data_IF_962449570879
#
_entry.id   IF_962449570879
#
_cell.length_a   1.000
_cell.length_b   1.000
_cell.length_c   1.000
_cell.angle_alpha   90.00
_cell.angle_beta   90.00
_cell.angle_gamma   90.00
#
_symmetry.space_group_name_H-M   'P 1'
#
loop_
_entity.id
_entity.type
_entity.pdbx_description
1 polymer ?
#
# COMPACT_ATOMS: atom_id res chain seq x y z
N UNK A 1 -5.50 -18.65 11.95
CA UNK A 1 -4.45 -18.35 11.35
C UNK A 1 -4.07 -18.70 9.87
N UNK A 2 -3.29 -18.07 9.24
CA UNK A 2 -3.42 -17.70 7.92
C UNK A 2 -2.10 -18.08 7.25
N UNK A 3 -1.23 -18.83 8.57
CA UNK A 3 0.44 -18.98 7.62
C UNK A 3 0.53 -20.28 8.17
N UNK A 4 1.98 -20.87 7.35
CA UNK A 4 2.29 -22.50 8.06
C UNK A 4 3.79 -22.08 8.56
N UNK A 5 4.09 -22.28 9.26
CA UNK A 5 5.31 -23.18 9.88
C UNK A 5 6.13 -23.80 9.95
N UNK A 6 6.90 -23.78 8.84
CA UNK A 6 7.87 -25.16 8.87
C UNK A 6 9.34 -25.01 8.74
N UNK A 7 9.93 -25.89 9.31
CA UNK A 7 11.36 -25.73 9.52
C UNK A 7 12.08 -26.79 8.03
N UNK A 8 12.70 -26.16 7.12
CA UNK A 8 13.08 -26.85 5.83
C UNK A 8 14.68 -26.06 5.95
N UNK A 9 15.41 -27.61 5.66
CA UNK A 9 16.28 -27.37 5.86
C UNK A 9 17.69 -27.14 6.79
N UNK A 10 16.78 -26.99 8.14
CA UNK A 10 17.11 -26.46 9.05
C UNK A 10 17.35 -24.88 9.45
N UNK A 11 16.28 -24.05 8.37
CA UNK A 11 15.69 -22.75 8.78
C UNK A 11 14.02 -22.98 8.84
N UNK A 12 13.51 -22.17 9.74
CA UNK A 12 11.77 -22.03 9.69
C UNK A 12 11.56 -20.91 9.12
N UNK A 13 10.31 -21.41 8.02
CA UNK A 13 10.13 -20.62 6.85
C UNK A 13 8.64 -20.12 7.31
N UNK A 14 7.64 -19.36 7.46
CA UNK A 14 7.13 -18.64 7.96
C UNK A 14 6.16 -18.54 6.35
N UNK A 15 5.23 -19.34 5.74
CA UNK A 15 4.78 -19.03 4.17
C UNK A 15 3.05 -18.90 4.52
N UNK A 16 2.72 -18.08 3.97
CA UNK A 16 1.25 -18.50 3.73
C UNK A 16 0.74 -19.89 3.04
N UNK A 17 -0.27 -20.05 3.84
CA UNK A 17 -0.80 -21.73 4.09
C UNK A 17 -1.89 -21.61 2.53
N UNK A 18 -1.01 -22.94 1.66
CA UNK A 18 -1.61 -23.49 0.33
C UNK A 18 -2.59 -23.23 0.05
N UNK A 19 -3.97 -23.18 1.11
CA UNK A 19 -5.17 -23.40 1.15
C UNK A 19 -6.11 -21.78 0.96
N UNK A 20 -5.20 -20.73 1.91
CA UNK A 20 -5.20 -19.48 1.54
C UNK A 20 -5.11 -18.80 0.38
N UNK A 21 -3.96 -19.43 -0.37
CA UNK A 21 -3.30 -19.20 -1.46
C UNK A 21 -4.71 -19.44 -2.82
N UNK A 22 -5.03 -20.82 -2.71
CA UNK A 22 -6.13 -21.20 -3.46
C UNK A 22 -7.65 -20.52 -3.32
N UNK A 23 -8.09 -19.97 -1.72
CA UNK A 23 -9.33 -18.97 -1.77
C UNK A 23 -8.98 -18.47 -2.21
N UNK A 24 -7.98 -17.64 -2.40
CA UNK A 24 -7.72 -16.03 -2.91
C UNK A 24 -7.66 -16.34 -4.51
N UNK A 25 -7.30 -16.96 -5.10
CA UNK A 25 -7.43 -17.27 -6.13
C UNK A 25 -8.82 -17.74 -6.89
N UNK A 26 -9.31 -18.58 -5.85
CA UNK A 26 -11.56 -19.05 -6.69
C UNK A 26 -11.51 -17.81 -5.45
N UNK A 27 -11.44 -16.68 -5.17
CA UNK A 27 -12.29 -15.92 -4.69
C UNK A 27 -12.72 -15.05 -6.14
N UNK A 28 -11.57 -14.56 -6.65
CA UNK A 28 -10.63 -13.66 -7.78
C UNK A 28 -12.09 -14.57 -9.29
N UNK A 29 -11.33 -15.89 -9.04
CA UNK A 29 -12.00 -16.48 -10.30
C UNK A 29 -13.60 -16.40 -10.06
N UNK A 30 -14.05 -16.15 -9.44
CA UNK A 30 -15.52 -16.84 -9.05
C UNK A 30 -16.00 -15.26 -9.35
N UNK A 31 -15.91 -14.07 -8.85
CA UNK A 31 -16.13 -12.87 -9.21
C UNK A 31 -15.83 -12.47 -10.64
N UNK A 32 -15.02 -12.67 -10.85
CA UNK A 32 -14.78 -12.71 -12.84
C UNK A 32 -15.85 -13.58 -13.17
N UNK A 33 -16.67 -14.26 -13.12
CA UNK A 33 -17.12 -15.10 -13.57
C UNK A 33 -19.10 -14.59 -13.46
N UNK A 34 -19.00 -14.26 -12.12
CA UNK A 34 -20.43 -13.61 -12.00
C UNK A 34 -20.33 -12.03 -12.99
N UNK A 35 -19.07 -11.18 -13.43
CA UNK A 35 -18.91 -9.97 -13.56
C UNK A 35 -18.74 -10.01 -15.04
N UNK A 36 -19.40 -10.73 -16.06
CA UNK A 36 -18.65 -10.45 -17.15
C UNK A 36 -19.08 -9.36 -17.93
N UNK A 37 -20.12 -8.54 -17.87
CA UNK A 37 -19.90 -7.78 -18.77
C UNK A 37 -19.50 -5.81 -18.51
N UNK A 38 -18.98 -6.19 -17.23
CA UNK A 38 -18.18 -4.59 -16.24
C UNK A 38 -17.37 -4.53 -17.27
N UNK A 39 -16.76 -3.46 -17.14
CA UNK A 39 -15.44 -2.77 -18.06
C UNK A 39 -14.43 -3.16 -17.24
N UNK A 40 -13.18 -3.37 -17.83
CA UNK A 40 -12.12 -3.89 -17.79
C UNK A 40 -11.39 -2.94 -16.53
N UNK A 41 -11.31 -1.83 -16.59
CA UNK A 41 -11.13 -0.78 -15.60
C UNK A 41 -12.10 -0.88 -14.29
N UNK A 42 -12.88 -1.28 -14.42
CA UNK A 42 -13.56 -1.69 -13.11
C UNK A 42 -13.48 -2.24 -12.69
N UNK A 43 -12.83 -3.72 -13.32
CA UNK A 43 -12.31 -5.35 -12.81
C UNK A 43 -10.78 -4.54 -11.72
N UNK A 44 -10.14 -3.71 -12.12
CA UNK A 44 -8.92 -3.59 -12.10
C UNK A 44 -9.16 -2.49 -10.58
N UNK A 45 -10.20 -1.68 -10.81
CA UNK A 45 -10.51 -1.07 -9.93
C UNK A 45 -11.19 -1.90 -8.34
N UNK A 46 -11.85 -3.12 -8.73
CA UNK A 46 -12.40 -3.73 -8.20
C UNK A 46 -11.25 -4.57 -7.63
N UNK A 47 -10.45 -5.42 -8.27
CA UNK A 47 -9.36 -6.50 -7.69
C UNK A 47 -7.75 -5.86 -7.14
N UNK A 48 -8.01 -4.43 -7.41
CA UNK A 48 -6.17 -4.12 -7.24
C UNK A 48 -6.11 -3.64 -5.60
N UNK A 49 -7.71 -3.21 -5.40
CA UNK A 49 -7.64 -3.02 -3.30
C UNK A 49 -7.48 -4.21 -3.00
N UNK A 50 -8.08 -5.64 -2.80
CA UNK A 50 -8.09 -6.47 -2.90
C UNK A 50 -7.24 -7.48 -2.89
N UNK A 51 -6.19 -7.24 -3.91
CA UNK A 51 -5.27 -8.28 -4.21
C UNK A 51 -3.98 -7.09 -3.40
N UNK A 52 -4.16 -5.93 -3.44
CA UNK A 52 -3.16 -4.86 -2.52
C UNK A 52 -3.12 -5.29 -1.05
N UNK A 53 -3.97 -5.61 -0.49
CA UNK A 53 -4.96 -5.71 1.08
C UNK A 53 -3.89 -7.09 1.14
N UNK A 54 -4.60 -8.61 0.38
CA UNK A 54 -4.13 -9.55 0.33
C UNK A 54 -2.03 -9.53 0.50
N UNK A 55 -1.76 -8.95 -0.45
CA UNK A 55 -0.14 -8.85 -0.07
C UNK A 55 0.47 -7.97 1.01
N UNK A 56 -0.05 -6.77 1.43
CA UNK A 56 0.09 -6.15 2.64
C UNK A 56 0.28 -7.33 3.24
N UNK A 57 -1.22 -7.96 3.17
CA UNK A 57 -1.04 -9.10 5.06
C UNK A 57 0.51 -9.82 4.99
N UNK A 58 0.84 -10.36 3.37
CA UNK A 58 1.39 -11.70 3.72
C UNK A 58 2.95 -11.31 3.30
N UNK A 59 3.09 -9.45 2.84
CA UNK A 59 4.73 -8.95 2.75
C UNK A 59 5.68 -9.34 3.92
N UNK A 60 5.15 -9.74 5.33
CA UNK A 60 6.10 -10.13 6.99
C UNK A 60 6.59 -11.20 6.38
N UNK A 61 6.17 -12.63 5.83
CA UNK A 61 6.57 -13.65 5.72
C UNK A 61 7.29 -13.78 4.67
N UNK A 62 7.48 -15.29 4.34
CA UNK A 62 8.47 -15.51 2.86
C UNK A 62 7.80 -16.13 2.05
N UNK A 63 7.27 -15.23 1.38
CA UNK A 63 5.76 -15.42 0.37
C UNK A 63 6.27 -14.39 -1.16
N UNK A 64 7.32 -14.35 -1.30
CA UNK A 64 7.98 -13.71 -2.61
C UNK A 64 7.28 -14.45 -3.81
N UNK A 65 7.73 -15.98 -3.78
CA UNK A 65 7.52 -17.13 -4.87
C UNK A 65 6.01 -17.25 -5.30
N UNK A 66 5.25 -17.17 -3.62
CA UNK A 66 3.84 -17.58 -4.37
C UNK A 66 3.27 -16.32 -4.51
N UNK A 67 3.89 -14.93 -4.39
CA UNK A 67 3.17 -13.41 -4.94
C UNK A 67 3.55 -14.01 -6.54
N UNK A 68 4.58 -14.41 -6.85
CA UNK A 68 4.58 -14.66 -8.45
C UNK A 68 4.01 -15.83 -9.32
N UNK A 69 3.70 -16.67 -8.18
CA UNK A 69 3.00 -17.71 -9.19
C UNK A 69 1.36 -17.16 -8.81
N UNK A 70 1.31 -16.57 -8.05
CA UNK A 70 -0.24 -16.09 -7.84
C UNK A 70 -0.83 -15.00 -9.34
N UNK A 71 0.12 -14.10 -9.10
CA UNK A 71 0.33 -13.24 -10.27
C UNK A 71 0.16 -14.38 -11.99
N UNK A 72 1.43 -15.07 -11.86
CA UNK A 72 0.83 -15.93 -12.93
C UNK A 72 -0.36 -16.63 -13.21
N UNK A 73 -0.52 -17.16 -12.32
CA UNK A 73 -2.06 -18.15 -11.96
C UNK A 73 -3.61 -17.14 -12.27
N UNK A 74 -3.53 -15.72 -12.05
CA UNK A 74 -4.33 -14.92 -12.13
C UNK A 74 -4.54 -14.48 -14.01
N UNK A 75 -3.36 -14.58 -14.73
CA UNK A 75 -3.34 -14.69 -15.97
C UNK A 75 -4.47 -15.42 -16.95
N UNK A 76 -4.84 -16.97 -16.71
CA UNK A 76 -5.90 -17.44 -16.93
C UNK A 76 -7.00 -17.20 -16.76
N UNK A 77 -7.65 -16.31 -15.98
CA UNK A 77 -8.58 -16.21 -15.22
C UNK A 77 -9.27 -14.75 -15.86
N UNK A 78 -8.12 -13.81 -15.85
CA UNK A 78 -8.43 -13.01 -16.78
C UNK A 78 -8.59 -12.72 -17.94
N UNK A 79 -7.78 -13.52 -19.24
CA UNK A 79 -7.93 -14.00 -20.14
C UNK A 79 -9.24 -14.67 -20.62
N UNK A 80 -9.54 -15.39 -19.64
CA UNK A 80 -10.76 -16.09 -20.10
C UNK A 80 -12.22 -15.23 -20.06
N UNK A 81 -12.03 -14.61 -18.63
CA UNK A 81 -13.10 -13.14 -18.71
C UNK A 81 -13.14 -12.84 -19.95
N UNK A 82 -12.08 -12.20 -20.61
CA UNK A 82 -11.72 -11.29 -21.60
C UNK A 82 -11.97 -11.96 -22.97
N UNK A 83 -12.00 -12.93 -23.10
CA UNK A 83 -12.86 -14.13 -23.87
C UNK A 83 -14.15 -14.51 -23.81
N UNK A 84 -14.88 -14.40 -23.23
CA UNK A 84 -15.82 -14.30 -22.86
C UNK A 84 -16.68 -13.07 -22.87
N UNK A 85 -16.45 -11.95 -22.78
CA UNK A 85 -16.70 -10.44 -23.11
C UNK A 85 -16.56 -10.48 -24.07
N UNK A 86 -15.43 -11.07 -25.09
CA UNK A 86 -15.36 -10.72 -26.63
C UNK A 86 -15.40 -12.18 -27.41
N UNK A 87 -16.76 -12.87 -27.35
CA UNK A 87 -16.81 -14.29 -27.84
C UNK A 87 -16.78 -14.14 -29.67
N UNK A 88 -17.16 -13.01 -30.70
CA UNK A 88 -16.21 -12.91 -31.61
C UNK A 88 -14.95 -12.92 -32.22
N UNK A 89 -14.23 -12.05 -31.02
CA UNK A 89 -12.51 -11.49 -31.69
C UNK A 89 -11.47 -12.74 -31.09
N UNK A 90 -10.57 -12.61 -32.08
CA UNK A 90 -9.38 -13.54 -31.86
C UNK A 90 -9.00 -13.49 -30.47
N UNK A 91 -8.24 -14.59 -29.95
CA UNK A 91 -7.47 -14.54 -28.76
C UNK A 91 -6.42 -13.89 -28.98
N UNK A 92 -5.46 -13.89 -30.16
CA UNK A 92 -4.28 -12.36 -30.37
C UNK A 92 -5.01 -10.97 -30.10
N UNK A 93 -6.40 -10.67 -30.74
CA UNK A 93 -6.97 -9.51 -30.27
C UNK A 93 -6.94 -8.71 -29.27
N UNK A 94 -7.23 -10.23 -28.12
CA UNK A 94 -7.69 -9.78 -26.81
C UNK A 94 -6.77 -9.69 -26.14
N UNK A 95 -5.12 -10.65 -26.42
CA UNK A 95 -4.27 -10.31 -25.37
C UNK A 95 -3.31 -9.07 -25.86
N UNK A 96 -3.06 -8.50 -26.79
CA UNK A 96 -2.71 -7.06 -27.57
C UNK A 96 -3.95 -5.86 -26.53
N UNK A 97 -4.66 -6.36 -26.80
CA UNK A 97 -6.15 -5.25 -25.92
C UNK A 97 -5.78 -5.04 -24.83
N UNK A 98 -6.29 -6.29 -24.03
CA UNK A 98 -6.22 -6.58 -22.39
C UNK A 98 -5.07 -6.43 -21.86
N UNK A 99 -3.64 -6.79 -22.29
CA UNK A 99 -2.48 -7.53 -21.29
C UNK A 99 -1.12 -6.51 -22.61
N UNK A 100 -0.46 -5.90 -21.56
CA UNK A 100 0.82 -5.29 -22.28
C UNK A 100 1.80 -5.78 -20.99
N UNK A 101 2.84 -4.99 -21.40
CA UNK A 101 4.44 -4.87 -20.53
C UNK A 101 4.56 -3.84 -19.81
N UNK A 102 4.53 -4.23 -18.36
CA UNK A 102 4.79 -3.46 -17.34
C UNK A 102 5.83 -3.98 -16.33
N UNK A 103 6.64 -3.25 -16.63
CA UNK A 103 8.10 -3.37 -15.59
C UNK A 103 8.88 -5.20 -16.02
N UNK A 104 9.06 -5.44 -17.46
CA UNK A 104 9.60 -6.89 -17.70
C UNK A 104 8.32 -7.82 -18.19
N UNK A 105 7.68 -7.95 -17.29
CA UNK A 105 6.41 -8.98 -17.30
C UNK A 105 5.42 -8.13 -18.77
N UNK A 106 5.36 -8.95 -19.63
CA UNK A 106 4.22 -9.34 -20.99
C UNK A 106 3.29 -9.19 -20.55
N UNK A 107 2.04 -9.92 -19.92
CA UNK A 107 0.85 -10.46 -19.55
C UNK A 107 0.44 -9.76 -18.19
N UNK A 108 0.65 -8.66 -18.33
CA UNK A 108 0.06 -7.25 -16.98
C UNK A 108 -1.33 -7.13 -17.78
N UNK A 109 -2.31 -7.42 -16.79
CA UNK A 109 -3.98 -6.52 -17.49
C UNK A 109 -4.19 -5.66 -17.33
N UNK A 110 -4.29 -4.62 -18.27
CA UNK A 110 -4.37 -3.82 -18.35
C UNK A 110 -5.87 -2.84 -18.83
N UNK A 111 -6.43 -1.41 -18.87
CA UNK A 111 -7.05 -1.05 -19.19
C UNK A 111 -6.72 0.30 -19.25
N UNK A 112 -7.64 1.01 -20.17
CA UNK A 112 -7.57 2.86 -20.68
C UNK A 112 -8.85 3.41 -19.44
N UNK A 113 -8.46 4.24 -18.81
CA UNK A 113 -9.85 4.77 -17.85
C UNK A 113 -9.68 6.51 -18.21
N UNK A 114 -10.56 7.67 -17.86
CA UNK A 114 -10.46 8.64 -17.49
C UNK A 114 -10.17 9.15 -16.00
N UNK A 115 -8.76 10.18 -16.07
CA UNK A 115 -8.89 10.42 -14.54
C UNK A 115 -9.64 11.52 -14.55
N UNK A 116 -9.59 12.20 -13.16
CA UNK A 116 -10.75 13.42 -12.17
C UNK A 116 -10.42 14.58 -13.32
N UNK A 117 -9.94 14.78 -14.00
CA UNK A 117 -9.19 15.90 -14.94
C UNK A 117 -9.84 15.57 -16.40
N UNK A 118 -10.67 14.02 -16.41
CA UNK A 118 -11.26 13.44 -17.77
C UNK A 118 -9.94 13.47 -18.73
N UNK A 119 -8.42 13.30 -18.45
CA UNK A 119 -7.75 13.05 -19.39
C UNK A 119 -7.39 11.16 -19.45
N UNK A 120 -7.36 10.51 -20.49
CA UNK A 120 -7.23 8.96 -20.43
C UNK A 120 -6.20 8.89 -19.73
N UNK A 121 -5.98 8.00 -18.96
CA UNK A 121 -4.74 7.11 -18.31
C UNK A 121 -5.10 5.66 -18.44
N UNK A 122 -3.79 5.09 -18.74
CA UNK A 122 -3.72 3.28 -18.35
C UNK A 122 -3.38 3.32 -16.82
N UNK A 123 -4.36 1.88 -16.39
CA UNK A 123 -4.24 1.27 -15.26
C UNK A 123 -3.84 0.14 -15.43
N UNK A 124 -3.61 -0.65 -14.81
CA UNK A 124 -3.24 -1.91 -14.37
C UNK A 124 -3.62 -3.00 -13.23
N UNK A 125 -3.62 -4.28 -13.43
CA UNK A 125 -3.60 -5.28 -12.24
C UNK A 125 -2.43 -4.81 -11.43
N UNK A 126 -1.97 -5.03 -10.10
CA UNK A 126 -1.15 -5.02 -9.14
C UNK A 126 -0.69 -5.99 -9.49
N UNK A 127 0.98 -6.00 -9.83
CA UNK A 127 1.76 -7.32 -9.36
C UNK A 127 2.13 -7.49 -8.17
N UNK A 128 1.74 -8.66 -7.29
CA UNK A 128 2.10 -8.91 -6.63
C UNK A 128 3.55 -9.10 -6.09
N UNK A 129 4.53 -9.54 -6.89
CA UNK A 129 5.83 -10.18 -6.82
C UNK A 129 6.39 -8.47 -7.37
N UNK A 130 5.74 -7.39 -6.98
CA UNK A 130 6.56 -6.54 -6.86
C UNK A 130 6.43 -5.55 -5.56
N UNK A 131 5.59 -5.85 -4.48
CA UNK A 131 5.01 -5.56 -3.58
C UNK A 131 6.80 -6.27 -2.74
N UNK A 132 7.28 -5.39 -1.70
CA UNK A 132 8.60 -5.78 -1.34
C UNK A 132 8.27 -6.46 -0.12
N UNK A 133 9.16 -7.62 0.30
CA UNK A 133 9.55 -8.46 1.38
C UNK A 133 9.88 -7.52 2.48
N UNK A 134 9.14 -7.11 3.85
CA UNK A 134 9.37 -6.73 4.77
C UNK A 134 9.53 -7.19 6.15
N UNK A 135 11.07 -7.94 6.53
CA UNK A 135 11.04 -8.49 7.60
C UNK A 135 10.80 -7.65 9.16
N UNK A 136 10.14 -8.23 10.02
CA UNK A 136 10.28 -7.65 11.14
C UNK A 136 11.64 -7.60 12.03
N UNK A 137 12.30 -6.62 12.43
CA UNK A 137 13.68 -6.99 12.75
C UNK A 137 13.15 -6.62 14.71
N UNK A 138 13.79 -7.61 14.99
CA UNK A 138 14.04 -7.34 16.67
C UNK A 138 14.28 -6.19 17.41
N UNK A 139 13.70 -5.84 18.12
CA UNK A 139 14.30 -4.32 19.10
C UNK A 139 15.63 -5.16 19.74
N UNK A 140 16.70 -4.51 19.60
CA UNK A 140 17.55 -4.82 20.62
C UNK A 140 17.49 -5.12 21.82
N UNK A 141 17.97 -6.35 22.63
CA UNK A 141 17.87 -6.48 23.89
C UNK A 141 18.36 -5.31 24.53
N UNK A 142 17.93 -5.10 25.99
CA UNK A 142 18.34 -4.03 26.35
C UNK A 142 18.35 -2.78 26.31
N UNK A 143 17.30 -2.60 25.33
CA UNK A 143 17.09 -0.69 24.84
C UNK A 143 16.01 -0.24 25.41
N UNK A 144 15.88 0.71 26.36
CA UNK A 144 14.48 1.83 26.59
C UNK A 144 14.33 2.73 25.47
N UNK A 145 13.13 2.96 25.13
CA UNK A 145 12.81 4.07 24.24
C UNK A 145 13.11 5.42 25.17
N UNK A 146 13.34 5.28 26.19
CA UNK A 146 13.36 6.26 27.53
C UNK A 146 14.78 6.55 27.34
N UNK A 147 15.72 5.74 27.23
CA UNK A 147 17.56 5.96 27.32
C UNK A 147 17.55 6.83 26.54
N UNK A 148 18.16 7.58 26.93
CA UNK A 148 19.15 9.39 26.17
C UNK A 148 19.65 8.42 25.22
N UNK A 149 20.57 7.55 25.82
CA UNK A 149 22.02 7.13 24.70
C UNK A 149 21.43 6.24 23.67
N UNK A 150 19.83 5.49 23.70
CA UNK A 150 19.62 5.03 22.54
C UNK A 150 18.31 5.64 21.46
N UNK A 151 18.19 7.31 22.13
CA UNK A 151 17.29 8.30 21.19
C UNK A 151 17.68 7.74 19.83
N UNK A 152 19.17 7.77 19.07
CA UNK A 152 19.34 7.78 17.82
C UNK A 152 18.81 6.38 17.54
N UNK A 153 18.89 5.51 18.14
CA UNK A 153 18.20 3.69 17.76
C UNK A 153 16.80 4.12 17.32
N UNK A 154 16.34 4.71 18.56
CA UNK A 154 14.60 4.93 18.37
C UNK A 154 13.84 5.42 17.42
N UNK A 155 14.88 6.96 17.06
CA UNK A 155 14.25 8.16 16.42
C UNK A 155 14.41 7.16 14.96
N UNK A 156 15.58 6.60 14.75
CA UNK A 156 15.58 5.43 13.14
C UNK A 156 14.42 4.48 13.28
N UNK A 157 14.41 3.61 14.25
CA UNK A 157 13.51 2.68 14.23
C UNK A 157 11.98 3.15 14.09
N UNK A 158 11.17 4.54 14.76
CA UNK A 158 10.40 5.07 14.74
C UNK A 158 10.22 5.56 12.83
N UNK A 159 11.01 6.21 12.41
CA UNK A 159 10.89 6.53 11.42
C UNK A 159 10.93 5.19 10.43
N UNK A 160 11.79 4.78 10.19
CA UNK A 160 11.63 3.22 9.56
C UNK A 160 10.12 2.58 9.26
N UNK A 161 9.76 2.65 10.84
CA UNK A 161 8.07 1.64 10.94
C UNK A 161 6.96 2.88 10.34
N UNK A 162 7.83 4.31 10.93
CA UNK A 162 6.77 5.05 10.45
C UNK A 162 6.36 5.37 9.01
N UNK A 163 7.42 5.44 8.31
CA UNK A 163 6.98 5.26 6.87
C UNK A 163 5.81 4.23 6.64
N UNK A 164 5.64 3.08 6.74
CA UNK A 164 4.34 2.37 6.48
C UNK A 164 2.99 2.40 7.33
N UNK A 165 2.85 3.94 7.87
CA UNK A 165 1.91 4.43 7.97
C UNK A 165 1.04 5.54 7.08
N UNK A 166 2.04 6.00 6.02
CA UNK A 166 2.22 7.16 4.74
C UNK A 166 2.29 5.74 3.73
N UNK A 167 1.73 6.41 1.93
CA UNK A 167 1.84 5.53 1.00
C UNK A 167 3.26 6.62 0.70
N UNK A 168 4.14 5.49 0.09
CA UNK A 168 5.58 5.87 -0.08
C UNK A 168 5.23 6.89 -1.50
N UNK A 169 5.82 7.98 -1.17
CA UNK A 169 5.85 9.68 -2.29
C UNK A 169 4.61 10.23 -2.15
N UNK A 170 3.38 9.84 -1.20
CA UNK A 170 1.94 10.66 -0.39
C UNK A 170 2.96 12.12 -0.18
N UNK A 171 1.83 13.03 -0.14
CA UNK A 171 1.52 14.33 0.29
C UNK A 171 2.29 13.94 1.58
N UNK A 172 1.16 13.37 2.57
CA UNK A 172 1.54 13.43 4.07
C UNK A 172 3.12 13.11 4.31
N UNK A 173 3.47 11.69 3.57
CA UNK A 173 4.74 11.40 3.89
C UNK A 173 5.53 12.40 3.52
N UNK A 174 5.40 13.45 2.92
CA UNK A 174 6.43 14.79 2.34
C UNK A 174 6.45 15.52 3.69
N UNK A 175 4.98 15.75 4.49
CA UNK A 175 4.98 16.50 5.21
C UNK A 175 5.90 16.07 6.15
N UNK A 176 5.91 14.84 6.91
CA UNK A 176 6.30 14.10 7.68
C UNK A 176 7.88 14.54 7.67
N UNK A 177 8.33 14.17 6.65
CA UNK A 177 10.21 14.37 6.08
C UNK A 177 9.95 16.03 5.76
N UNK A 178 9.49 16.76 5.97
CA UNK A 178 9.69 18.34 5.92
C UNK A 178 9.72 18.97 7.37
N UNK A 179 9.49 18.55 8.42
CA UNK A 179 9.11 18.94 9.39
C UNK A 179 10.26 17.51 10.54
N UNK A 180 11.32 17.07 9.60
CA UNK A 180 12.31 15.91 10.13
C UNK A 180 11.69 15.02 11.00
N UNK A 181 10.28 14.11 11.11
CA UNK A 181 9.79 13.39 11.81
C UNK A 181 9.37 13.70 13.39
N UNK A 182 9.68 14.87 13.41
CA UNK A 182 8.96 16.10 14.84
C UNK A 182 7.97 16.61 14.57
N UNK A 183 7.18 16.64 15.93
CA UNK A 183 6.41 17.66 15.77
C UNK A 183 6.48 19.05 16.77
N UNK A 184 6.39 20.00 15.49
CA UNK A 184 7.08 21.19 15.78
C UNK A 184 6.57 21.53 17.62
N UNK A 185 5.32 21.32 17.88
CA UNK A 185 5.07 21.53 19.33
C UNK A 185 5.82 21.68 20.61
N UNK A 186 6.19 19.88 20.74
CA UNK A 186 6.41 19.56 21.70
C UNK A 186 7.99 18.91 21.66
N UNK A 187 8.63 19.16 20.16
CA UNK A 187 9.93 18.52 19.71
C UNK A 187 9.94 16.99 19.44
N UNK A 188 9.53 16.36 20.16
CA UNK A 188 8.90 14.94 20.09
C UNK A 188 8.95 14.12 18.97
N UNK A 189 9.40 12.96 18.79
CA UNK A 189 9.38 12.54 17.26
C UNK A 189 7.62 12.22 17.11
N UNK A 190 7.49 11.83 15.84
CA UNK A 190 6.20 12.15 15.82
C UNK A 190 5.10 10.86 15.74
N UNK A 191 5.78 9.83 15.79
CA UNK A 191 5.28 8.61 15.90
C UNK A 191 5.74 7.89 17.20
N UNK A 192 5.76 8.77 18.19
CA UNK A 192 5.84 8.44 19.59
C UNK A 192 4.97 7.46 20.54
N UNK A 193 3.69 7.18 19.38
CA UNK A 193 2.93 6.16 19.95
C UNK A 193 1.55 6.90 20.19
N UNK A 194 1.45 7.98 20.18
CA UNK A 194 0.22 8.85 20.38
C UNK A 194 -0.69 9.30 19.21
N UNK A 195 -1.46 9.49 18.88
CA UNK A 195 -2.27 9.89 17.15
C UNK A 195 -2.07 11.22 16.77
N UNK A 196 -1.87 11.28 16.12
CA UNK A 196 -1.54 12.93 15.07
C UNK A 196 -2.68 13.80 13.84
N UNK A 197 -2.29 14.79 14.26
CA UNK A 197 -3.38 15.72 13.07
C UNK A 197 -2.58 16.44 11.84
N UNK A 198 -2.40 16.17 10.63
CA UNK A 198 -2.68 17.31 10.03
C UNK A 198 -3.03 18.92 10.20
N UNK A 199 -2.27 19.86 10.66
CA UNK A 199 -3.25 21.14 10.63
C UNK A 199 -1.73 22.28 9.62
N UNK A 200 -2.53 23.03 9.02
CA UNK A 200 -2.47 24.25 8.43
C UNK A 200 -1.29 25.38 8.86
N UNK A 201 -0.18 25.92 8.42
CA UNK A 201 0.51 26.49 9.48
C UNK A 201 0.16 27.94 9.14
N UNK A 202 -0.51 28.30 7.89
CA UNK A 202 -1.79 29.64 7.42
C UNK A 202 -2.59 29.23 7.47
N UNK A 203 -3.68 29.49 8.31
CA UNK A 203 -5.19 29.38 8.55
C UNK A 203 -5.68 29.35 7.21
N UNK A 204 -6.43 28.76 6.30
CA UNK A 204 -7.17 28.46 5.14
C UNK A 204 -8.18 30.01 4.89
N UNK A 205 -8.56 30.41 6.08
CA UNK A 205 -9.09 31.72 6.15
C UNK A 205 -8.01 33.03 6.03
N UNK A 206 -6.98 32.74 6.04
CA UNK A 206 -5.84 33.71 5.50
C UNK A 206 -5.11 33.19 4.32
N UNK A 207 -5.45 32.55 3.60
CA UNK A 207 -5.24 32.10 1.94
C UNK A 207 -4.25 31.37 2.36
N UNK A 208 -4.52 30.14 3.39
CA UNK A 208 -3.46 29.14 3.56
C UNK A 208 -3.54 28.12 2.43
N UNK A 209 -2.58 27.56 1.77
CA UNK A 209 -3.13 26.35 1.03
C UNK A 209 -2.86 24.98 1.76
N UNK A 210 -3.67 23.96 0.87
CA UNK A 210 -3.31 22.22 0.82
C UNK A 210 -2.15 21.85 0.54
N UNK A 211 -1.00 22.57 0.48
CA UNK A 211 0.49 22.27 -0.35
C UNK A 211 1.17 21.36 1.16
N UNK A 212 2.25 20.41 0.46
CA UNK A 212 3.15 20.16 1.60
C UNK A 212 3.92 21.16 2.27
N UNK A 213 4.20 22.95 1.69
CA UNK A 213 5.17 23.67 2.29
C UNK A 213 4.27 24.00 3.67
N UNK A 214 2.73 24.87 3.61
CA UNK A 214 2.06 24.47 4.82
C UNK A 214 1.05 23.74 5.30
N UNK A 215 1.76 22.65 5.41
CA UNK A 215 0.99 21.69 6.63
C UNK A 215 2.46 21.02 7.54
N UNK A 216 1.57 20.87 8.38
CA UNK A 216 2.84 20.13 9.38
C UNK A 216 1.50 18.93 9.85
N UNK A 217 2.94 17.82 10.69
CA UNK A 217 1.54 17.35 11.27
C UNK A 217 2.07 17.28 12.78
N UNK A 218 1.37 17.46 13.82
CA UNK A 218 1.34 17.52 15.19
C UNK A 218 0.52 16.63 16.56
N UNK A 219 1.37 15.96 17.08
CA UNK A 219 0.49 15.17 17.89
C UNK A 219 -0.82 15.82 18.34
N UNK A 220 -2.09 14.73 18.79
CA UNK A 220 -3.55 15.32 18.73
C UNK A 220 -3.50 16.04 19.82
N UNK A 221 -2.84 15.97 21.28
CA UNK A 221 -3.15 16.79 22.28
C UNK A 221 -2.41 17.65 22.08
N UNK A 222 -1.53 18.16 21.25
CA UNK A 222 -0.32 19.55 20.90
C UNK A 222 -1.17 20.21 19.76
N UNK A 223 -1.79 19.70 18.94
CA UNK A 223 -3.20 20.57 17.60
C UNK A 223 -4.18 21.16 18.97
N UNK A 224 -5.12 20.67 19.78
CA UNK A 224 -5.88 20.80 21.16
C UNK A 224 -5.19 21.98 21.42
N UNK A 225 -4.24 22.04 21.84
CA UNK A 225 -3.35 23.14 22.25
C UNK A 225 -3.09 23.94 21.70
N UNK A 226 -3.14 24.32 20.66
CA UNK A 226 -2.67 24.99 18.91
C UNK A 226 -3.96 25.87 19.54
N UNK A 227 -5.17 25.21 18.88
CA UNK A 227 -6.50 26.09 18.56
C UNK A 227 -7.06 26.79 19.88
N UNK A 228 -6.40 26.14 20.93
CA UNK A 228 -6.90 26.67 22.66
C UNK A 228 -5.83 28.11 22.92
N UNK A 229 -4.81 28.12 22.21
CA UNK A 229 -4.37 29.14 22.71
C UNK A 229 -4.89 30.23 21.46
N UNK A 230 -5.55 30.16 20.40
CA UNK A 230 -5.94 31.53 19.32
C UNK A 230 -7.52 31.41 19.57
N UNK A 231 -8.05 30.98 20.87
CA UNK A 231 -9.43 31.04 21.29
C UNK A 231 -9.66 32.44 22.14
N UNK A 232 -8.05 33.25 22.68
CA UNK A 232 -8.41 34.26 23.62
C UNK A 232 -8.05 35.15 23.38
N UNK A 233 -7.29 35.06 21.67
CA UNK A 233 -7.06 36.88 20.84
C UNK A 233 -8.21 37.28 20.14
#
# INVERSE_FOLDING_TARGET
MGFNVRSYNGKCLIKPQKEKVIAKRREIKEWLKSHINVEAADVIRYLNPIIRGWGNYYKHSVAKEIFASLDHDLVHPLLRWARKKHGKRKTKWIRYYYFGRVGGDNWVFKAKTKNRKGRETLINIIQLAKIPIVRHVKVKLDTSPDDPDMRDYWEKRLTRYGRTRFSDGSKLQKVAINQGWKCPVCGEHLLNGEEWDTHHKLPVREGGTDEETNLVHVHKTCHINLHRKFSHE
#
